data_IF_302917668215
#
_entry.id   IF_302917668215
#
_cell.length_a   1.000
_cell.length_b   1.000
_cell.length_c   1.000
_cell.angle_alpha   90.00
_cell.angle_beta   90.00
_cell.angle_gamma   90.00
#
_symmetry.space_group_name_H-M   'P 1'
#
loop_
_entity.id
_entity.type
_entity.pdbx_description
1 polymer ?
#
# COMPACT_ATOMS: atom_id res chain seq x y z
N UNK A 1 -24.09 27.62 4.16
CA UNK A 1 -25.23 26.43 3.81
C UNK A 1 -23.81 25.46 2.81
N UNK A 2 -24.16 24.12 4.06
CA UNK A 2 -23.64 23.30 4.21
C UNK A 2 -24.36 22.61 2.87
N UNK A 3 -23.83 22.20 1.64
CA UNK A 3 -24.34 21.37 0.83
C UNK A 3 -24.56 20.06 1.47
N UNK A 4 -25.73 19.58 1.30
CA UNK A 4 -26.25 18.17 1.57
C UNK A 4 -25.54 17.55 0.32
N UNK A 5 -25.23 16.21 0.04
CA UNK A 5 -24.80 15.47 -0.93
C UNK A 5 -26.05 14.93 -0.80
N UNK A 6 -27.07 15.30 -1.59
CA UNK A 6 -28.42 14.54 -2.19
C UNK A 6 -27.91 13.13 -2.81
N UNK A 7 -28.00 12.04 -2.74
CA UNK A 7 -28.13 10.60 -3.00
C UNK A 7 -27.53 10.23 -4.82
N UNK A 8 -26.54 10.02 -4.76
CA UNK A 8 -25.79 9.10 -5.91
C UNK A 8 -25.71 8.18 -5.05
N UNK A 9 -26.01 6.95 -5.27
CA UNK A 9 -25.69 5.78 -4.26
C UNK A 9 -24.74 5.16 -5.60
N UNK A 10 -23.11 5.13 -4.84
CA UNK A 10 -22.22 4.33 -6.14
C UNK A 10 -22.69 2.74 -5.70
N UNK A 11 -23.43 2.05 -5.34
CA UNK A 11 -23.86 0.68 -5.27
C UNK A 11 -25.00 0.84 -6.58
N UNK A 12 -25.65 1.82 -6.64
CA UNK A 12 -26.52 1.37 -7.80
C UNK A 12 -25.88 2.15 -9.20
N UNK A 13 -24.21 1.86 -9.22
CA UNK A 13 -23.42 2.95 -10.12
C UNK A 13 -22.78 1.23 -11.20
N UNK A 14 -23.21 0.70 -12.06
CA UNK A 14 -22.78 -0.31 -12.17
C UNK A 14 -21.84 0.03 -13.98
N UNK A 15 -20.65 0.52 -13.19
CA UNK A 15 -19.71 0.49 -13.95
C UNK A 15 -19.23 -0.66 -13.57
N UNK A 16 -19.77 -1.69 -14.82
CA UNK A 16 -19.71 -2.87 -15.19
C UNK A 16 -17.96 -3.25 -15.75
N UNK A 17 -17.15 -3.57 -14.35
CA UNK A 17 -15.44 -3.86 -14.40
C UNK A 17 -15.44 -4.53 -15.70
N UNK A 18 -16.24 -5.56 -16.39
CA UNK A 18 -15.85 -6.56 -17.23
C UNK A 18 -16.30 -6.17 -18.62
N UNK A 19 -16.93 -4.70 -18.60
CA UNK A 19 -17.15 -3.89 -19.92
C UNK A 19 -15.72 -3.73 -20.77
N UNK A 20 -16.01 -3.96 -21.80
CA UNK A 20 -14.70 -3.40 -23.06
C UNK A 20 -14.04 -2.07 -22.19
N UNK A 21 -12.90 -2.01 -22.57
CA UNK A 21 -12.22 -0.82 -22.03
C UNK A 21 -12.49 0.11 -23.01
N UNK A 22 -12.98 -0.29 -24.04
CA UNK A 22 -13.11 0.67 -25.54
C UNK A 22 -14.77 1.21 -25.27
N UNK A 23 -15.68 0.57 -24.18
CA UNK A 23 -17.05 0.64 -24.19
C UNK A 23 -16.88 2.22 -23.66
N UNK A 24 -18.24 3.16 -24.05
CA UNK A 24 -18.15 4.40 -24.16
C UNK A 24 -19.46 5.16 -22.58
N UNK A 25 -20.01 3.54 -22.42
CA UNK A 25 -21.17 3.57 -21.53
C UNK A 25 -20.19 4.34 -19.91
N UNK A 26 -19.54 4.10 -19.71
CA UNK A 26 -18.84 4.40 -17.96
C UNK A 26 -18.44 5.58 -18.46
N UNK A 27 -18.18 6.10 -19.18
CA UNK A 27 -17.63 7.66 -19.18
C UNK A 27 -17.99 8.67 -18.35
N UNK A 28 -19.36 8.79 -18.85
CA UNK A 28 -20.06 10.05 -18.09
C UNK A 28 -20.60 9.55 -16.37
N UNK A 29 -20.28 8.53 -16.48
CA UNK A 29 -20.45 7.93 -14.85
C UNK A 29 -19.24 8.38 -13.84
N UNK A 30 -18.32 7.91 -14.63
CA UNK A 30 -17.33 7.87 -13.89
C UNK A 30 -16.38 9.32 -13.99
N UNK A 31 -16.70 10.24 -14.53
CA UNK A 31 -16.52 11.71 -14.94
C UNK A 31 -17.44 12.16 -13.29
N UNK A 32 -18.78 11.80 -13.56
CA UNK A 32 -19.53 12.33 -12.44
C UNK A 32 -19.04 11.83 -10.93
N UNK A 33 -18.80 11.28 -10.53
CA UNK A 33 -18.18 10.10 -9.71
C UNK A 33 -16.57 10.50 -9.09
N UNK A 34 -15.53 11.13 -10.09
CA UNK A 34 -14.61 12.20 -9.70
C UNK A 34 -15.10 13.08 -9.23
N UNK A 35 -15.62 13.98 -10.03
CA UNK A 35 -15.98 15.54 -9.53
C UNK A 35 -17.06 15.11 -8.37
N UNK A 36 -17.28 14.37 -7.91
CA UNK A 36 -18.11 14.56 -6.45
C UNK A 36 -16.96 13.71 -5.45
N UNK A 37 -16.11 13.18 -5.85
CA UNK A 37 -15.03 12.65 -4.87
C UNK A 37 -14.09 13.91 -4.85
N UNK A 38 -13.76 14.64 -5.39
CA UNK A 38 -12.93 15.77 -5.46
C UNK A 38 -13.71 16.98 -4.67
N UNK A 39 -15.32 17.15 -4.87
CA UNK A 39 -15.86 18.39 -3.55
C UNK A 39 -16.06 18.22 -2.86
N UNK A 40 -15.49 16.45 -1.70
CA UNK A 40 -15.82 15.82 -0.77
C UNK A 40 -14.83 16.93 0.41
N UNK A 41 -15.66 17.54 1.22
CA UNK A 41 -15.06 18.04 2.73
C UNK A 41 -14.38 17.08 3.74
N UNK A 42 -15.18 16.26 3.70
CA UNK A 42 -14.97 14.91 4.69
C UNK A 42 -14.37 13.48 3.51
N UNK A 43 -13.36 13.13 3.72
CA UNK A 43 -13.33 12.14 2.91
C UNK A 43 -12.94 10.79 4.09
N UNK A 44 -13.34 11.29 5.28
CA UNK A 44 -13.99 9.66 6.21
C UNK A 44 -15.58 9.51 5.94
N UNK A 45 -15.79 10.15 5.47
CA UNK A 45 -17.76 9.64 5.02
C UNK A 45 -17.66 8.09 4.70
N UNK A 46 -18.93 7.49 4.62
CA UNK A 46 -19.03 6.41 3.94
C UNK A 46 -18.95 5.95 2.42
N UNK A 47 -19.54 7.34 1.75
CA UNK A 47 -19.37 7.43 0.31
C UNK A 47 -17.98 7.04 -0.49
N UNK A 48 -17.02 8.03 0.73
CA UNK A 48 -15.84 7.93 0.19
C UNK A 48 -14.91 6.94 0.44
N UNK A 49 -15.57 5.35 1.00
CA UNK A 49 -14.84 3.92 1.43
C UNK A 49 -15.51 3.48 0.23
N UNK A 50 -16.74 3.62 -0.27
CA UNK A 50 -17.21 2.87 -1.81
C UNK A 50 -16.51 3.57 -2.84
N UNK A 51 -15.99 4.63 -2.70
CA UNK A 51 -15.34 5.11 -3.89
C UNK A 51 -13.95 4.72 -3.63
N UNK A 52 -13.53 4.48 -2.57
CA UNK A 52 -12.18 3.63 -3.07
C UNK A 52 -12.44 2.42 -2.71
N UNK A 53 -13.03 1.64 -2.39
CA UNK A 53 -13.47 0.20 -3.04
C UNK A 53 -13.82 0.15 -4.80
N UNK A 54 -14.73 0.65 -5.07
CA UNK A 54 -14.36 1.12 -6.75
C UNK A 54 -12.84 1.05 -6.90
N UNK A 55 -12.33 1.73 -7.16
CA UNK A 55 -10.85 1.98 -7.13
C UNK A 55 -10.02 0.87 -7.13
N UNK A 56 -10.24 -0.10 -6.16
CA UNK A 56 -9.33 -1.35 -5.86
C UNK A 56 -9.23 -2.26 -7.45
N UNK A 57 -9.87 -1.70 -8.73
CA UNK A 57 -10.13 -2.22 -9.69
C UNK A 57 -9.09 -1.50 -10.48
N UNK A 58 -7.62 -2.43 -10.83
CA UNK A 58 -6.65 -1.66 -11.89
C UNK A 58 -7.36 -1.07 -13.11
N UNK A 59 -8.32 -1.98 -14.01
CA UNK A 59 -9.05 -1.39 -14.69
C UNK A 59 -9.93 -0.22 -14.56
N UNK A 60 -10.27 -0.08 -13.69
CA UNK A 60 -11.37 1.22 -12.71
C UNK A 60 -10.40 2.44 -12.75
N UNK A 61 -8.74 2.23 -12.06
CA UNK A 61 -8.39 3.53 -12.08
C UNK A 61 -7.27 3.99 -13.10
N UNK A 62 -7.40 2.82 -14.09
CA UNK A 62 -6.62 3.24 -15.59
C UNK A 62 -7.59 4.02 -16.24
N UNK A 63 -9.31 4.04 -16.16
CA UNK A 63 -9.90 4.21 -17.03
C UNK A 63 -10.33 5.92 -16.25
N UNK A 64 -9.68 6.38 -15.38
CA UNK A 64 -9.46 7.84 -14.64
C UNK A 64 -8.82 8.58 -15.51
N UNK A 65 -7.91 7.98 -16.42
CA UNK A 65 -6.92 8.76 -17.04
C UNK A 65 -7.47 8.98 -18.47
N UNK A 66 -8.70 8.35 -18.71
CA UNK A 66 -9.19 8.97 -20.01
C UNK A 66 -9.47 10.24 -20.33
N UNK A 67 -9.16 10.42 -21.73
CA UNK A 67 -8.91 12.16 -22.52
C UNK A 67 -10.42 13.07 -22.42
N UNK A 68 -11.25 11.91 -22.10
CA UNK A 68 -12.43 12.40 -22.28
C UNK A 68 -13.16 12.99 -20.96
N UNK A 69 -12.38 12.27 -19.85
CA UNK A 69 -12.73 13.12 -18.46
C UNK A 69 -12.25 14.01 -17.79
N UNK A 70 -10.68 14.04 -18.44
CA UNK A 70 -9.94 15.24 -18.04
C UNK A 70 -8.69 15.09 -19.52
N UNK A 71 -7.82 16.63 -19.36
CA UNK A 71 -7.23 16.67 -20.78
C UNK A 71 -6.06 15.69 -20.33
N UNK A 72 -5.42 15.16 -21.63
CA UNK A 72 -4.47 14.41 -21.77
C UNK A 72 -3.60 14.16 -21.13
N UNK A 73 -2.93 12.84 -20.54
CA UNK A 73 -1.73 13.21 -19.60
C UNK A 73 -0.80 13.32 -20.06
N UNK A 74 -0.13 14.59 -19.25
CA UNK A 74 0.80 15.60 -20.28
C UNK A 74 2.70 14.78 -19.84
N UNK A 75 2.71 13.81 -18.89
CA UNK A 75 4.05 13.06 -18.24
C UNK A 75 4.41 11.91 -19.41
N UNK A 76 4.98 11.92 -20.40
CA UNK A 76 5.15 11.00 -21.65
C UNK A 76 6.11 10.24 -21.25
N UNK A 77 6.72 10.46 -20.10
CA UNK A 77 7.79 8.84 -19.28
C UNK A 77 6.75 8.48 -18.21
N UNK A 78 5.59 8.80 -18.27
CA UNK A 78 4.87 8.30 -16.78
C UNK A 78 3.57 7.66 -17.22
N UNK A 79 3.64 6.69 -17.58
CA UNK A 79 2.28 5.94 -18.80
C UNK A 79 0.78 5.56 -17.54
N UNK A 80 0.14 6.39 -17.84
CA UNK A 80 -1.49 6.18 -17.33
C UNK A 80 -1.42 4.29 -16.96
N UNK A 81 -0.63 3.42 -17.50
CA UNK A 81 -0.99 1.58 -17.33
C UNK A 81 -0.24 2.10 -16.29
N UNK A 82 1.75 2.39 -16.11
CA UNK A 82 2.35 2.02 -15.10
C UNK A 82 1.72 2.90 -13.37
N UNK A 83 0.83 3.63 -14.03
CA UNK A 83 0.43 4.70 -12.56
C UNK A 83 -0.70 3.58 -11.93
N UNK A 84 -2.16 3.53 -12.99
CA UNK A 84 -2.98 2.67 -12.12
C UNK A 84 -2.46 0.81 -11.62
N UNK A 85 -1.40 0.70 -12.35
CA UNK A 85 -0.36 -0.61 -12.00
C UNK A 85 0.16 -0.13 -10.51
N UNK A 86 0.41 0.77 -10.44
CA UNK A 86 1.24 1.47 -8.94
C UNK A 86 0.02 1.35 -8.10
N UNK A 87 -1.06 1.21 -8.37
CA UNK A 87 -2.47 1.32 -7.56
C UNK A 87 -2.88 2.97 -7.76
N UNK A 88 -2.82 3.72 -8.56
CA UNK A 88 -3.14 5.31 -8.45
C UNK A 88 -3.93 5.41 -9.29
N UNK A 89 -5.09 6.11 -9.27
CA UNK A 89 -5.97 7.10 -10.15
C UNK A 89 -5.79 8.27 -10.14
N UNK A 90 -6.04 8.80 -11.21
CA UNK A 90 -6.25 10.04 -11.46
C UNK A 90 -7.33 11.30 -10.94
N UNK A 91 -6.74 12.10 -10.18
CA UNK A 91 -7.80 13.15 -9.54
C UNK A 91 -7.47 14.09 -10.11
N UNK A 92 -6.43 14.94 -10.71
CA UNK A 92 -6.81 16.15 -11.84
C UNK A 92 -5.61 15.94 -12.66
N UNK A 93 -5.58 17.29 -13.34
CA UNK A 93 -4.77 17.50 -14.48
C UNK A 93 -3.70 16.50 -14.22
N UNK A 94 -2.78 17.00 -13.14
CA UNK A 94 -1.46 16.59 -13.07
C UNK A 94 -1.08 15.51 -11.32
N UNK A 95 -2.42 15.74 -10.76
CA UNK A 95 -2.61 14.99 -9.32
C UNK A 95 -2.89 13.07 -9.71
N UNK A 96 -2.48 12.39 -8.93
CA UNK A 96 -2.39 11.12 -8.92
C UNK A 96 -2.63 10.70 -7.15
N UNK A 97 -3.78 9.40 -7.25
CA UNK A 97 -3.99 9.38 -5.85
C UNK A 97 -3.66 7.69 -5.41
N UNK A 98 -3.22 6.88 -4.58
CA UNK A 98 -3.04 6.00 -3.99
C UNK A 98 -4.68 5.59 -3.81
N UNK A 99 -5.17 4.26 -4.06
CA UNK A 99 -6.92 3.41 -3.60
C UNK A 99 -6.41 2.72 -2.45
N UNK A 100 -5.47 3.13 -1.59
CA UNK A 100 -5.57 2.34 -0.60
C UNK A 100 -4.11 2.67 0.44
N UNK A 101 -3.53 3.32 0.40
CA UNK A 101 -3.16 4.33 1.40
C UNK A 101 -3.63 5.91 1.18
N UNK A 102 -4.11 6.19 0.20
CA UNK A 102 -4.69 7.40 -0.47
C UNK A 102 -3.78 8.79 -0.62
N UNK A 103 -2.40 8.02 -0.17
CA UNK A 103 -1.65 8.96 -0.76
C UNK A 103 -1.38 9.69 -2.09
N UNK A 104 -1.35 10.78 -1.99
CA UNK A 104 -1.53 11.72 -3.50
C UNK A 104 -0.05 12.34 -3.61
N UNK A 105 0.31 12.18 -5.00
CA UNK A 105 1.48 12.86 -5.73
C UNK A 105 0.85 13.57 -7.01
N UNK A 106 1.92 14.68 -7.15
CA UNK A 106 1.50 16.07 -8.09
C UNK A 106 2.70 15.96 -8.87
N UNK A 107 3.29 16.94 -9.97
CA UNK A 107 3.82 17.88 -10.70
C UNK A 107 4.66 16.50 -11.26
N UNK A 108 4.46 15.37 -11.81
CA UNK A 108 5.31 14.50 -12.72
C UNK A 108 5.76 15.15 -13.66
N UNK A 109 7.54 15.26 -13.93
CA UNK A 109 7.95 15.54 -15.22
C UNK A 109 8.76 14.90 -15.72
N UNK A 110 8.75 14.95 -16.98
CA UNK A 110 9.85 14.03 -17.58
C UNK A 110 11.14 13.48 -17.33
N UNK A 111 11.36 12.39 -17.42
CA UNK A 111 12.13 11.94 -16.41
C UNK A 111 11.85 11.56 -15.35
N UNK A 112 11.29 11.80 -15.01
CA UNK A 112 10.29 11.27 -13.42
C UNK A 112 10.77 9.46 -13.29
N UNK A 113 10.99 9.03 -12.11
CA UNK A 113 10.96 7.37 -11.96
C UNK A 113 9.65 6.76 -11.83
N UNK A 114 9.93 5.59 -12.82
CA UNK A 114 8.66 4.70 -12.44
C UNK A 114 7.78 4.77 -11.19
N UNK A 115 6.12 5.09 -11.87
CA UNK A 115 5.48 5.62 -10.34
C UNK A 115 5.25 4.73 -9.31
N UNK A 116 5.96 3.10 -9.34
CA UNK A 116 5.72 2.59 -8.32
C UNK A 116 6.80 2.37 -7.80
N UNK A 117 7.71 3.14 -8.22
CA UNK A 117 9.15 3.32 -7.31
C UNK A 117 9.20 4.06 -6.01
N UNK A 118 8.37 5.47 -7.19
CA UNK A 118 8.31 6.61 -6.32
C UNK A 118 7.25 6.52 -4.91
N UNK A 119 5.98 5.69 -5.36
CA UNK A 119 5.15 4.55 -4.69
C UNK A 119 6.14 4.30 -3.40
N UNK A 120 6.31 3.53 -3.62
CA UNK A 120 7.72 2.89 -2.63
C UNK A 120 7.97 3.84 -1.70
N UNK A 121 8.76 4.45 -2.18
CA UNK A 121 9.58 5.04 -1.59
C UNK A 121 9.07 6.13 -0.66
N UNK A 122 7.64 7.15 -1.42
CA UNK A 122 7.22 7.85 -0.28
C UNK A 122 6.02 7.46 0.27
N UNK A 123 5.04 6.48 0.04
CA UNK A 123 4.26 6.44 0.89
C UNK A 123 4.29 4.24 1.21
N UNK A 124 5.58 4.18 1.75
CA UNK A 124 6.58 3.17 1.92
C UNK A 124 5.23 1.67 2.74
N UNK A 125 4.82 2.50 3.61
CA UNK A 125 3.70 2.24 4.81
C UNK A 125 2.63 1.78 4.03
N UNK A 126 2.25 2.73 2.61
CA UNK A 126 1.27 2.07 2.05
C UNK A 126 0.96 0.12 1.99
N UNK A 127 -0.39 -0.22 2.50
CA UNK A 127 -0.83 -1.19 2.34
C UNK A 127 -0.33 -2.36 1.04
N UNK A 128 -0.70 -1.55 0.17
CA UNK A 128 -0.36 -1.97 -0.93
C UNK A 128 0.77 -2.39 -1.65
N UNK A 129 1.75 -1.04 -1.13
CA UNK A 129 3.58 -1.68 -1.41
C UNK A 129 3.89 -2.64 -0.37
N UNK A 130 3.32 -2.42 0.61
CA UNK A 130 3.97 -3.82 1.61
C UNK A 130 3.20 -4.85 1.65
N UNK A 131 2.45 -5.29 0.20
CA UNK A 131 2.09 -6.65 -0.69
C UNK A 131 1.12 -7.07 0.78
N UNK A 132 0.06 -6.31 1.70
CA UNK A 132 -0.66 -6.72 2.35
C UNK A 132 -2.16 -7.29 1.41
N UNK A 133 -2.96 -7.88 1.44
CA UNK A 133 -4.88 -8.02 0.54
C UNK A 133 -5.07 -6.73 1.31
N UNK A 134 -4.89 -5.97 0.02
CA UNK A 134 -6.26 -4.68 0.25
C UNK A 134 -7.55 -4.55 -0.55
N UNK A 135 -7.47 -6.26 -1.72
CA UNK A 135 -8.10 -6.39 -2.22
C UNK A 135 -8.04 -5.69 -3.85
N UNK A 136 -6.72 -5.24 -4.27
CA UNK A 136 -6.64 -4.93 -5.39
C UNK A 136 -7.07 -6.01 -6.67
N UNK A 137 -7.40 -5.74 -7.21
CA UNK A 137 -8.18 -6.11 -8.61
C UNK A 137 -6.82 -5.89 -10.14
N UNK A 138 -6.23 -7.02 -10.27
CA UNK A 138 -5.00 -6.27 -11.26
C UNK A 138 -5.81 -6.34 -12.99
N UNK A 139 -5.55 -5.74 -14.15
CA UNK A 139 -5.56 -5.75 -15.29
C UNK A 139 -5.60 -7.39 -15.58
N UNK A 140 -5.91 -7.66 -16.75
CA UNK A 140 -5.83 -9.16 -17.02
C UNK A 140 -6.19 -10.38 -16.76
N UNK A 141 -6.72 -10.14 -15.28
CA UNK A 141 -7.10 -11.58 -14.44
C UNK A 141 -8.69 -11.72 -14.54
N UNK A 142 -9.20 -12.37 -15.91
CA UNK A 142 -10.50 -13.01 -15.70
C UNK A 142 -11.34 -13.10 -14.46
N UNK A 143 -12.62 -12.61 -14.18
CA UNK A 143 -13.21 -13.43 -13.00
C UNK A 143 -13.82 -14.62 -12.82
N UNK A 144 -13.70 -15.26 -13.96
CA UNK A 144 -14.13 -16.87 -14.11
C UNK A 144 -13.31 -17.93 -13.41
N UNK A 145 -13.58 -17.82 -11.82
CA UNK A 145 -13.36 -19.09 -11.11
C UNK A 145 -13.88 -18.19 -9.74
N UNK A 146 -15.43 -18.36 -9.89
CA UNK A 146 -15.89 -18.59 -8.19
C UNK A 146 -15.01 -18.37 -7.20
N UNK A 147 -15.31 -16.62 -6.79
CA UNK A 147 -15.63 -16.55 -5.18
C UNK A 147 -16.53 -15.36 -5.23
N UNK A 148 -17.81 -15.65 -4.50
CA UNK A 148 -18.18 -13.86 -4.32
C UNK A 148 -17.78 -13.33 -3.33
N UNK A 149 -17.45 -11.65 -4.09
CA UNK A 149 -17.33 -10.42 -3.13
C UNK A 149 -17.49 -10.63 -1.86
N UNK A 150 -16.55 -10.72 -0.97
CA UNK A 150 -17.70 -10.00 0.43
C UNK A 150 -16.33 -8.82 0.64
N UNK A 151 -17.22 -7.73 1.17
CA UNK A 151 -16.66 -6.33 1.64
C UNK A 151 -15.71 -6.66 2.68
N UNK A 152 -14.93 -5.32 2.43
CA UNK A 152 -13.90 -5.29 3.33
C UNK A 152 -13.39 -4.06 3.80
N UNK A 153 -14.52 -3.26 4.62
CA UNK A 153 -14.10 -2.40 5.52
C UNK A 153 -15.01 -1.75 6.78
N UNK A 154 -14.93 -1.87 7.70
CA UNK A 154 -15.81 -0.98 8.80
C UNK A 154 -17.25 -1.81 8.71
N UNK A 155 -17.51 -2.50 9.80
CA UNK A 155 -18.92 -2.76 10.39
C UNK A 155 -19.77 -3.79 10.08
N UNK A 156 -19.37 -4.40 8.81
CA UNK A 156 -20.08 -5.53 8.30
C UNK A 156 -20.05 -6.55 8.80
N UNK A 157 -21.28 -7.35 9.05
CA UNK A 157 -21.37 -8.58 9.71
C UNK A 157 -20.64 -9.95 9.05
N UNK A 158 -19.95 -10.35 10.28
CA UNK A 158 -18.59 -11.74 9.74
C UNK A 158 -19.68 -12.46 8.98
N UNK A 159 -19.37 -12.39 7.39
CA UNK A 159 -19.94 -13.84 7.12
C UNK A 159 -18.92 -14.49 7.19
N UNK A 160 -19.26 -15.54 7.91
CA UNK A 160 -18.69 -16.91 8.30
C UNK A 160 -18.95 -17.74 6.77
N UNK A 161 -18.29 -17.59 5.99
CA UNK A 161 -17.89 -18.45 4.85
C UNK A 161 -16.41 -18.61 5.23
N UNK A 162 -16.47 -20.02 5.75
CA UNK A 162 -15.18 -21.00 5.78
C UNK A 162 -14.44 -20.78 4.22
N UNK A 163 -13.63 -20.44 4.08
CA UNK A 163 -13.03 -21.12 2.01
C UNK A 163 -13.15 -22.98 2.57
N UNK A 164 -14.32 -23.51 1.76
CA UNK A 164 -14.46 -24.54 2.17
C UNK A 164 -12.63 -25.25 0.75
N UNK A 165 -12.51 -24.66 0.35
CA UNK A 165 -10.86 -25.26 -0.68
C UNK A 165 -10.32 -25.20 0.17
N UNK A 166 -9.84 -24.70 1.27
CA UNK A 166 -9.11 -24.72 2.36
C UNK A 166 -9.02 -24.97 3.82
N UNK A 167 -10.58 -25.84 4.09
CA UNK A 167 -11.02 -26.07 5.36
C UNK A 167 -10.10 -27.15 6.22
N UNK A 168 -9.49 -28.07 5.40
CA UNK A 168 -8.72 -28.75 6.11
C UNK A 168 -7.02 -28.82 6.43
N UNK A 169 -6.55 -29.22 7.05
CA UNK A 169 -4.87 -28.87 6.91
C UNK A 169 -4.32 -29.51 6.03
N UNK A 170 -4.76 -30.66 5.27
CA UNK A 170 -4.37 -31.26 4.22
C UNK A 170 -4.41 -30.25 2.54
N UNK A 171 -5.52 -29.57 2.66
CA UNK A 171 -5.67 -29.10 2.05
C UNK A 171 -5.12 -27.44 1.83
N UNK A 172 -4.22 -27.20 2.48
CA UNK A 172 -3.54 -25.97 2.84
C UNK A 172 -2.49 -26.33 3.00
N UNK A 173 -1.83 -27.44 3.43
CA UNK A 173 -0.30 -27.77 3.35
C UNK A 173 0.02 -28.08 1.83
N UNK A 174 -1.03 -28.37 0.83
CA UNK A 174 -0.98 -28.88 -0.47
C UNK A 174 -1.13 -27.49 -1.37
N UNK A 175 -1.37 -26.64 -0.86
CA UNK A 175 -0.89 -24.45 -1.51
C UNK A 175 0.35 -24.51 -1.64
N UNK A 176 1.23 -25.24 -0.91
CA UNK A 176 2.76 -24.79 -1.10
C UNK A 176 3.47 -25.26 -1.63
N UNK A 177 2.64 -26.57 -2.55
CA UNK A 177 3.97 -28.00 -3.14
C UNK A 177 5.24 -27.25 -4.00
N UNK A 178 4.73 -26.04 -4.89
CA UNK A 178 5.09 -24.95 -5.79
C UNK A 178 6.24 -24.71 -4.91
N UNK A 179 5.71 -23.99 -3.73
CA UNK A 179 6.66 -22.61 -3.49
C UNK A 179 6.86 -23.56 -2.18
N UNK A 180 7.34 -24.27 -1.63
CA UNK A 180 8.30 -24.69 -0.13
C UNK A 180 9.39 -24.12 0.04
N UNK A 181 10.45 -23.95 -0.93
CA UNK A 181 11.25 -22.74 -1.07
C UNK A 181 11.15 -21.59 -0.18
N UNK A 182 9.87 -20.96 -0.75
CA UNK A 182 9.69 -19.41 0.46
C UNK A 182 9.30 -19.84 1.54
N UNK A 183 8.80 -20.56 2.22
CA UNK A 183 8.01 -20.69 3.57
C UNK A 183 8.95 -21.94 4.30
N UNK A 184 10.69 -22.36 3.68
CA UNK A 184 11.40 -23.04 4.67
C UNK A 184 11.82 -22.26 6.09
N UNK A 185 11.75 -22.94 7.38
CA UNK A 185 12.00 -24.42 7.11
C UNK A 185 10.80 -25.49 7.44
N UNK A 186 9.29 -24.67 7.25
CA UNK A 186 8.47 -25.36 8.09
C UNK A 186 7.26 -24.89 7.23
N UNK A 187 6.45 -25.53 5.82
CA UNK A 187 5.18 -25.00 5.42
C UNK A 187 3.98 -25.73 6.45
N UNK A 188 4.50 -26.55 6.74
CA UNK A 188 3.50 -27.42 8.22
C UNK A 188 2.65 -26.06 9.44
N UNK A 189 3.87 -25.55 9.61
CA UNK A 189 3.16 -24.63 10.56
C UNK A 189 2.34 -23.99 10.06
N UNK A 190 2.53 -22.98 9.03
CA UNK A 190 1.42 -22.39 8.30
C UNK A 190 -0.04 -23.09 7.64
N UNK A 191 0.45 -24.17 7.35
CA UNK A 191 -0.88 -24.89 7.47
C UNK A 191 -1.97 -25.27 8.61
N UNK A 192 -0.97 -25.39 9.99
CA UNK A 192 -1.44 -25.77 11.31
C UNK A 192 -1.76 -24.84 11.58
N UNK A 193 -1.34 -23.37 10.99
CA UNK A 193 -1.93 -21.52 12.26
C UNK A 193 -3.09 -21.18 11.18
N UNK A 194 -3.64 -22.10 9.89
CA UNK A 194 -4.77 -22.17 9.63
C UNK A 194 -4.63 -21.41 8.49
N UNK A 195 -3.34 -21.49 7.52
CA UNK A 195 -2.94 -20.31 6.73
C UNK A 195 -2.63 -21.66 5.39
N UNK A 196 -3.61 -21.22 3.94
CA UNK A 196 -2.73 -21.61 2.58
C UNK A 196 -1.78 -20.23 2.13
N UNK A 197 -0.96 -20.77 1.30
CA UNK A 197 -0.81 -19.88 -0.34
C UNK A 197 -1.81 -19.79 -1.08
N UNK A 198 -1.66 -18.61 -1.13
CA UNK A 198 -2.07 -17.13 -2.41
C UNK A 198 -1.69 -16.51 -2.98
N UNK A 199 0.11 -16.18 -2.87
CA UNK A 199 0.93 -16.06 -3.72
C UNK A 199 0.63 -14.09 -3.76
N UNK A 200 1.44 -13.82 -4.61
CA UNK A 200 3.21 -13.93 -4.99
C UNK A 200 3.80 -13.99 -3.65
N UNK A 201 4.92 -14.10 -4.06
CA UNK A 201 5.90 -13.79 -2.75
C UNK A 201 5.43 -15.46 -1.66
N UNK A 202 5.77 -15.04 -0.43
CA UNK A 202 5.63 -15.57 0.71
C UNK A 202 3.66 -14.80 1.55
N UNK A 203 3.08 -15.14 0.18
CA UNK A 203 1.86 -14.25 0.71
C UNK A 203 0.68 -15.71 0.97
N UNK A 204 0.11 -15.69 2.08
CA UNK A 204 -0.69 -16.68 2.85
C UNK A 204 -1.52 -16.18 3.45
N UNK A 205 -3.22 -16.99 3.03
CA UNK A 205 -4.33 -16.17 3.57
C UNK A 205 -5.16 -17.75 4.60
N UNK A 206 -5.87 -16.76 5.36
CA UNK A 206 -6.40 -17.81 6.48
C UNK A 206 -7.71 -17.84 6.15
N UNK A 207 -7.75 -19.60 5.83
CA UNK A 207 -8.96 -20.42 5.44
C UNK A 207 -10.21 -19.63 6.56
N UNK A 208 -10.32 -19.22 7.61
CA UNK A 208 -11.34 -18.63 8.32
C UNK A 208 -11.55 -16.86 8.29
N UNK A 209 -10.38 -16.54 8.49
CA UNK A 209 -11.03 -14.86 8.88
C UNK A 209 -10.56 -14.37 7.61
N UNK A 210 -10.18 -15.02 6.67
CA UNK A 210 -9.48 -14.31 5.45
C UNK A 210 -8.69 -13.48 5.23
N UNK A 211 -8.08 -13.16 6.27
CA UNK A 211 -6.92 -12.23 6.69
C UNK A 211 -5.33 -13.01 5.54
N UNK A 212 -4.88 -11.85 5.45
CA UNK A 212 -3.72 -12.18 4.05
C UNK A 212 -2.65 -11.66 4.93
N UNK A 213 -1.34 -12.15 4.91
CA UNK A 213 -0.45 -12.56 5.71
C UNK A 213 1.04 -12.42 4.24
N UNK A 214 1.96 -11.83 4.76
CA UNK A 214 3.34 -12.46 4.22
C UNK A 214 4.97 -11.13 4.95
N UNK A 215 5.29 -11.64 4.41
CA UNK A 215 6.89 -10.59 5.02
C UNK A 215 7.64 -11.70 6.30
N UNK A 216 7.00 -13.02 6.38
CA UNK A 216 7.90 -13.69 7.24
C UNK A 216 9.31 -14.20 7.05
N UNK A 217 10.12 -13.70 8.25
CA UNK A 217 11.72 -13.93 8.39
C UNK A 217 11.43 -15.12 8.63
N UNK A 218 12.67 -16.38 8.25
CA UNK A 218 12.90 -17.59 8.11
C UNK A 218 12.63 -18.20 9.43
N UNK A 219 12.40 -17.40 10.25
CA UNK A 219 12.29 -18.39 11.98
C UNK A 219 10.89 -17.45 12.62
N UNK A 220 9.95 -17.21 11.88
CA UNK A 220 8.89 -16.05 12.55
C UNK A 220 7.66 -17.00 12.54
N UNK A 221 7.06 -17.44 13.64
CA UNK A 221 6.01 -18.21 14.13
C UNK A 221 4.74 -17.72 13.43
N UNK A 222 4.35 -18.40 12.30
CA UNK A 222 3.10 -18.64 11.44
C UNK A 222 1.40 -18.02 12.49
N UNK A 223 1.75 -18.77 13.40
CA UNK A 223 0.31 -18.61 14.82
C UNK A 223 0.51 -17.37 15.38
N UNK A 224 1.72 -16.84 15.66
CA UNK A 224 2.23 -15.14 16.21
C UNK A 224 1.70 -14.38 15.28
N UNK A 225 2.21 -14.75 13.82
CA UNK A 225 2.11 -13.55 12.97
C UNK A 225 0.78 -13.47 12.95
N UNK A 226 0.04 -14.56 12.54
CA UNK A 226 -1.64 -14.82 12.72
C UNK A 226 -2.35 -13.88 13.38
N UNK A 227 -2.31 -14.04 14.98
CA UNK A 227 -2.98 -14.15 16.31
C UNK A 227 -2.26 -12.58 16.51
N UNK A 228 -1.37 -12.02 16.70
CA UNK A 228 -0.86 -10.57 16.27
C UNK A 228 -1.30 -9.11 15.22
N UNK A 229 -2.01 -9.94 14.12
CA UNK A 229 -2.46 -9.15 13.08
C UNK A 229 -3.50 -9.72 12.90
N UNK A 230 -4.71 -10.61 13.21
CA UNK A 230 -5.82 -11.30 13.34
C UNK A 230 -6.49 -11.43 14.27
N UNK A 231 -6.33 -10.45 15.66
CA UNK A 231 -6.80 -11.10 17.20
C UNK A 231 -8.07 -10.89 17.06
N UNK A 232 -8.88 -11.34 16.62
CA UNK A 232 -10.57 -11.07 16.26
C UNK A 232 -10.36 -12.20 15.81
N UNK A 233 -9.65 -13.31 14.68
CA UNK A 233 -9.64 -14.28 14.04
C UNK A 233 -10.68 -15.92 15.49
N UNK A 234 -11.32 -16.28 14.76
CA UNK A 234 -12.47 -16.71 15.27
C UNK A 234 -11.40 -18.51 15.76
N UNK A 235 -10.93 -18.87 14.61
CA UNK A 235 -10.27 -19.94 14.58
C UNK A 235 -8.57 -19.98 15.34
N UNK A 236 -7.89 -18.69 15.64
CA UNK A 236 -7.13 -18.30 16.32
C UNK A 236 -7.59 -18.38 17.80
N UNK A 237 -8.43 -17.64 18.15
CA UNK A 237 -9.09 -18.10 19.47
C UNK A 237 -9.74 -18.71 20.03
N UNK A 238 -10.06 -19.83 18.80
CA UNK A 238 -10.61 -21.31 19.46
C UNK A 238 -9.39 -22.25 19.40
N UNK A 239 -7.88 -21.65 19.17
CA UNK A 239 -6.94 -22.92 19.50
C UNK A 239 -5.44 -21.96 20.41
N UNK A 240 -5.58 -20.65 20.34
CA UNK A 240 -4.53 -19.99 21.24
C UNK A 240 -5.51 -19.47 22.44
N UNK A 241 -4.59 -19.18 23.59
CA UNK A 241 -5.01 -18.37 24.87
C UNK A 241 -4.55 -17.25 24.69
N UNK A 242 -5.60 -16.25 25.46
CA UNK A 242 -6.01 -15.12 25.52
C UNK A 242 -4.39 -14.09 25.39
N UNK A 243 -3.69 -14.97 26.54
CA UNK A 243 -2.54 -14.36 27.06
C UNK A 243 -1.46 -13.98 25.71
N UNK A 244 -1.27 -15.91 24.72
CA UNK A 244 -0.64 -15.75 23.92
C UNK A 244 -0.83 -14.55 22.26
N UNK A 245 -2.37 -14.69 22.06
CA UNK A 245 -2.64 -13.45 21.28
C UNK A 245 -2.76 -12.59 21.63
N UNK A 246 -2.09 -11.64 22.70
CA UNK A 246 -1.85 -10.84 23.28
C UNK A 246 -0.36 -10.20 23.08
N UNK A 247 0.31 -11.28 23.68
CA UNK A 247 1.96 -11.17 23.42
C UNK A 247 2.05 -11.62 21.75
N UNK A 248 1.42 -12.02 20.86
CA UNK A 248 1.02 -11.67 19.27
C UNK A 248 1.16 -10.66 19.00
N UNK A 249 0.30 -9.55 19.46
CA UNK A 249 -0.08 -8.70 19.34
C UNK A 249 1.35 -7.61 19.31
N UNK A 250 1.66 -7.38 20.50
CA UNK A 250 2.83 -7.12 21.00
C UNK A 250 4.43 -7.23 19.63
N UNK A 251 4.34 -8.45 19.36
CA UNK A 251 4.98 -8.76 18.36
C UNK A 251 5.27 -8.37 16.88
N UNK A 252 3.77 -8.42 16.52
CA UNK A 252 3.47 -7.69 15.20
C UNK A 252 3.67 -5.93 15.64
N UNK A 253 3.34 -5.57 16.29
CA UNK A 253 3.46 -4.22 16.62
C UNK A 253 5.36 -3.78 16.44
N UNK A 254 5.98 -4.30 17.14
CA UNK A 254 7.87 -4.38 17.04
C UNK A 254 8.04 -4.36 15.70
N UNK A 255 7.79 -5.16 15.04
CA UNK A 255 7.61 -5.62 13.77
C UNK A 255 7.28 -4.88 12.46
N UNK A 256 6.11 -3.90 12.91
CA UNK A 256 5.85 -2.86 12.21
C UNK A 256 6.55 -1.97 12.27
N UNK A 257 6.92 -1.15 13.94
CA UNK A 257 7.66 -0.29 14.68
C UNK A 257 9.29 -0.24 13.78
N UNK A 258 9.16 -1.71 14.14
CA UNK A 258 10.99 -1.58 12.99
C UNK A 258 10.70 -1.65 11.58
N UNK A 259 9.86 -1.86 10.77
CA UNK A 259 9.28 -1.74 9.30
C UNK A 259 9.30 0.09 9.15
N UNK A 260 8.78 0.43 9.95
CA UNK A 260 8.51 2.28 9.58
C UNK A 260 10.02 2.61 10.23
N UNK A 261 10.98 2.27 11.16
CA UNK A 261 12.52 2.74 11.16
C UNK A 261 13.28 2.55 10.26
N UNK A 262 13.48 1.40 9.25
CA UNK A 262 13.80 0.83 7.94
C UNK A 262 13.40 1.92 7.30
N UNK A 263 12.27 2.11 7.14
CA UNK A 263 12.02 2.98 6.12
C UNK A 263 12.26 4.77 6.02
N UNK A 264 12.07 5.14 7.47
CA UNK A 264 13.01 6.21 7.84
C UNK A 264 14.51 6.49 7.43
N UNK A 265 15.10 4.93 7.65
CA UNK A 265 16.67 4.98 7.59
C UNK A 265 16.74 5.56 5.90
N UNK A 266 15.81 4.37 5.27
CA UNK A 266 16.19 4.69 3.77
C UNK A 266 15.91 5.90 3.42
N UNK A 267 14.94 6.33 3.36
CA UNK A 267 14.63 8.34 3.61
C UNK A 267 15.61 9.29 3.77
N UNK A 268 16.79 8.60 4.72
CA UNK A 268 17.45 9.10 4.93
C UNK A 268 18.87 8.94 4.27
N UNK A 269 19.45 8.12 3.75
CA UNK A 269 20.51 7.28 3.50
C UNK A 269 20.40 6.95 2.09
N UNK A 270 19.55 6.25 1.48
CA UNK A 270 19.72 4.86 0.87
C UNK A 270 19.02 5.32 -1.11
N UNK A 271 18.33 6.49 -0.89
CA UNK A 271 17.89 6.74 -2.52
C UNK A 271 18.47 7.28 -3.43
N UNK A 272 20.26 7.67 -3.26
CA UNK A 272 21.02 7.59 -4.21
C UNK A 272 21.53 6.01 -4.65
N UNK A 273 21.60 5.03 -3.56
CA UNK A 273 22.10 3.94 -4.25
C UNK A 273 20.99 3.03 -5.17
N UNK A 274 19.75 3.20 -4.81
CA UNK A 274 18.47 2.44 -5.66
C UNK A 274 18.34 3.27 -7.46
N UNK A 275 19.20 4.64 -7.23
CA UNK A 275 19.21 5.32 -8.89
C UNK A 275 20.08 4.41 -9.64
N UNK A 276 20.81 3.79 -9.51
CA UNK A 276 21.94 2.32 -9.90
C UNK A 276 21.25 1.21 -10.07
N UNK A 277 20.43 0.98 -9.51
CA UNK A 277 20.23 -0.61 -9.73
C UNK A 277 18.90 -0.58 -10.74
N UNK A 278 18.19 0.35 -11.50
CA UNK A 278 17.52 0.65 -12.45
C UNK A 278 16.46 -0.48 -12.35
N UNK A 279 16.00 -0.67 -11.15
CA UNK A 279 14.97 -1.37 -11.18
C UNK A 279 13.78 -1.25 -11.46
N UNK A 280 12.76 -1.75 -12.76
CA UNK A 280 11.69 -1.74 -13.14
C UNK A 280 10.51 -2.50 -12.60
N UNK A 281 11.14 -3.66 -11.56
CA UNK A 281 9.32 -4.36 -11.28
C UNK A 281 9.16 -4.48 -9.76
N UNK A 282 8.57 -4.75 -9.18
CA UNK A 282 7.95 -5.02 -7.67
C UNK A 282 8.62 -5.53 -7.29
N UNK A 283 8.92 -6.61 -7.41
CA UNK A 283 9.63 -7.33 -6.17
C UNK A 283 11.02 -7.38 -6.10
N UNK A 284 11.62 -6.63 -7.07
CA UNK A 284 13.04 -6.26 -6.78
C UNK A 284 13.47 -5.07 -6.31
N UNK A 285 12.46 -3.94 -5.97
CA UNK A 285 12.61 -3.29 -4.85
C UNK A 285 12.06 -3.57 -3.82
N UNK A 286 11.41 -4.39 -2.55
CA UNK A 286 11.21 -4.74 -1.88
C UNK A 286 12.50 -5.97 -1.28
N UNK A 287 12.92 -7.11 -1.92
CA UNK A 287 13.52 -7.52 -2.28
C UNK A 287 15.15 -7.22 -2.07
N UNK A 288 15.61 -6.32 -2.53
CA UNK A 288 16.98 -5.28 -2.31
C UNK A 288 16.31 -4.37 -0.71
N UNK A 289 15.83 -4.01 -0.92
CA UNK A 289 15.14 -3.20 0.79
C UNK A 289 15.59 -4.30 1.98
N UNK A 290 15.05 -5.79 1.88
CA UNK A 290 14.85 -6.90 2.58
C UNK A 290 16.54 -7.23 3.29
N UNK A 291 17.21 -7.67 2.10
CA UNK A 291 18.14 -8.10 1.93
C UNK A 291 19.38 -7.54 2.64
N UNK A 292 19.88 -6.06 1.87
CA UNK A 292 20.38 -5.47 2.88
C UNK A 292 20.50 -4.93 4.28
N UNK A 293 18.72 -4.71 4.84
CA UNK A 293 18.82 -4.63 6.13
C UNK A 293 19.39 -5.94 7.13
N UNK A 294 19.11 -7.08 6.32
CA UNK A 294 19.58 -8.31 7.07
C UNK A 294 21.29 -8.44 6.75
N UNK A 295 21.94 -7.71 5.73
CA UNK A 295 22.92 -7.54 5.68
C UNK A 295 23.67 -6.50 7.21
N UNK A 296 23.36 -5.36 7.03
CA UNK A 296 23.98 -4.78 7.55
C UNK A 296 24.09 -4.68 9.19
N UNK A 297 23.52 -5.22 9.75
CA UNK A 297 23.21 -5.88 11.09
C UNK A 297 23.45 -4.37 11.83
N UNK A 298 22.82 -3.51 11.36
CA UNK A 298 22.88 -1.76 12.42
C UNK A 298 21.84 -2.35 13.91
N UNK A 299 22.50 -1.75 14.96
CA UNK A 299 22.81 -2.22 16.47
C UNK A 299 21.53 -2.01 16.90
N UNK A 300 20.39 -1.89 16.47
CA UNK A 300 19.32 -1.92 17.43
C UNK A 300 19.19 -3.43 18.08
N UNK A 301 19.97 -3.63 18.99
CA UNK A 301 20.08 -5.05 19.75
C UNK A 301 19.29 -4.94 21.06
N UNK A 302 18.63 -3.57 21.48
CA UNK A 302 17.69 -3.83 22.72
C UNK A 302 16.51 -2.75 22.43
N UNK A 303 15.57 -3.64 22.79
CA UNK A 303 14.21 -2.79 22.73
C UNK A 303 13.93 -1.67 23.56
N UNK A 304 15.02 -1.34 24.90
CA UNK A 304 14.87 -0.20 25.12
C UNK A 304 15.63 1.38 24.44
N UNK A 305 16.42 1.32 23.51
CA UNK A 305 17.34 2.06 22.22
C UNK A 305 15.59 2.25 20.81
N UNK A 306 15.09 1.07 20.99
CA UNK A 306 13.94 1.65 20.08
C UNK A 306 13.03 2.55 20.28
N UNK A 307 12.31 2.32 22.17
CA UNK A 307 12.10 3.43 22.51
C UNK A 307 12.08 4.95 22.34
N UNK A 308 13.22 5.35 22.94
CA UNK A 308 14.21 6.45 22.38
C UNK A 308 14.11 6.91 21.22
N UNK A 309 14.48 6.41 20.22
CA UNK A 309 14.25 6.90 18.77
C UNK A 309 12.62 6.98 18.18
N UNK A 310 11.95 6.02 18.72
CA UNK A 310 10.36 6.43 17.89
C UNK A 310 9.47 7.46 18.60
N UNK A 311 10.42 7.87 19.99
CA UNK A 311 9.74 9.41 20.58
C UNK A 311 10.10 10.54 20.13
N UNK A 312 11.34 10.88 19.23
CA UNK A 312 10.97 11.72 18.54
C UNK A 312 10.55 12.11 17.13
N UNK A 313 10.35 10.59 16.24
CA UNK A 313 9.57 10.66 15.07
C UNK A 313 7.96 10.71 15.17
N UNK A 314 7.27 10.44 16.53
CA UNK A 314 6.08 10.41 16.98
C UNK A 314 6.12 12.55 17.39
N UNK A 315 7.10 13.08 17.05
CA UNK A 315 6.67 14.21 17.30
C UNK A 315 5.90 14.94 16.34
N UNK A 316 4.90 16.23 16.51
CA UNK A 316 3.74 16.94 16.08
C UNK A 316 5.18 17.59 14.63
N UNK A 317 6.49 18.18 15.30
CA UNK A 317 7.55 18.80 14.62
C UNK A 317 8.11 17.66 13.44
N UNK A 318 8.34 16.51 13.34
CA UNK A 318 8.65 15.43 12.39
C UNK A 318 8.37 15.61 11.13
N UNK A 319 7.04 16.11 11.06
CA UNK A 319 5.89 16.90 9.67
C UNK A 319 5.96 17.59 9.31
N UNK A 320 7.06 18.78 9.96
CA UNK A 320 7.82 20.52 9.62
C UNK A 320 8.67 20.29 9.10
N UNK A 321 8.59 21.03 7.91
CA UNK A 321 9.87 21.29 6.92
C UNK A 321 11.36 21.84 7.52
N UNK A 322 12.37 21.20 7.63
CA UNK A 322 13.39 21.24 8.08
C UNK A 322 14.22 22.37 7.72
N UNK A 323 13.95 23.21 7.16
CA UNK A 323 14.60 24.62 6.96
C UNK A 323 13.81 25.83 7.42
N UNK A 324 12.47 25.81 6.97
CA UNK A 324 11.35 27.02 7.33
C UNK A 324 10.72 26.85 9.04
N UNK A 325 10.66 25.32 9.74
CA UNK A 325 10.21 24.69 11.15
C UNK A 325 9.07 25.20 10.84
N UNK A 326 7.92 25.50 9.76
CA UNK A 326 6.60 26.45 9.64
C UNK A 326 5.76 25.74 8.93
N UNK A 327 5.98 24.88 7.89
CA UNK A 327 4.75 24.68 6.50
C UNK A 327 6.02 23.01 6.64
N UNK A 328 4.53 22.20 6.59
CA UNK A 328 4.61 20.80 6.34
C UNK A 328 5.46 20.68 5.35
N UNK A 329 6.37 19.09 5.89
CA UNK A 329 7.02 18.13 4.62
C UNK A 329 5.87 17.92 3.59
N UNK A 330 6.28 18.14 2.26
CA UNK A 330 5.44 18.00 1.27
C UNK A 330 6.44 17.47 -0.28
N UNK A 331 7.45 18.24 -0.43
CA UNK A 331 8.52 17.54 -0.98
C UNK A 331 9.08 16.84 -1.82
N UNK A 332 9.54 16.02 -2.27
CA UNK A 332 10.16 14.84 -2.72
C UNK A 332 11.41 15.38 -3.86
N UNK A 333 12.86 15.43 -3.27
CA UNK A 333 14.15 16.01 -4.31
C UNK A 333 14.38 14.85 -5.11
N UNK A 334 14.61 15.22 -6.25
CA UNK A 334 14.80 14.02 -7.31
C UNK A 334 16.12 14.02 -7.86
N UNK A 335 16.84 13.31 -8.30
CA UNK A 335 16.97 11.59 -8.08
C UNK A 335 16.95 11.14 -6.66
N UNK A 336 17.59 12.29 -5.39
CA UNK A 336 18.13 11.22 -4.47
C UNK A 336 16.92 10.92 -3.28
N UNK A 337 15.71 11.51 -4.08
CA UNK A 337 14.18 11.14 -3.03
C UNK A 337 14.33 11.43 -1.69
N UNK A 338 14.96 12.35 -1.33
CA UNK A 338 14.78 13.16 0.47
C UNK A 338 13.45 14.15 0.17
N UNK A 339 13.32 13.67 1.31
CA UNK A 339 11.81 14.43 1.66
C UNK A 339 11.81 15.25 3.06
N UNK A 340 12.61 16.60 2.55
CA UNK A 340 13.17 17.46 4.19
C UNK A 340 12.21 18.82 3.95
N UNK A 341 11.57 19.37 2.92
CA UNK A 341 11.05 20.70 2.77
C UNK A 341 9.68 20.90 2.39
N UNK A 342 9.09 21.95 2.76
CA UNK A 342 7.84 22.58 1.84
C UNK A 342 8.44 22.81 0.83
N UNK A 343 7.05 23.29 -0.33
CA UNK A 343 7.37 23.63 -1.50
C UNK A 343 7.70 24.92 -1.52
N UNK A 344 7.73 26.02 -0.93
CA UNK A 344 8.53 27.36 -0.97
C UNK A 344 10.01 27.57 -0.61
N UNK A 345 10.30 25.95 0.12
CA UNK A 345 12.08 25.72 0.48
C UNK A 345 12.59 24.89 -0.79
N UNK A 346 11.80 24.16 -1.45
CA UNK A 346 12.48 22.99 -2.13
C UNK A 346 12.69 24.08 -3.76
N UNK A 347 12.31 25.00 -3.70
CA UNK A 347 12.23 25.86 -4.99
C UNK A 347 13.27 26.71 -5.55
N UNK A 348 13.92 27.14 -3.86
CA UNK A 348 15.13 27.73 -3.13
C UNK A 348 16.54 26.54 -3.64
N UNK A 349 16.56 25.76 -4.15
CA UNK A 349 17.40 24.39 -3.74
C UNK A 349 17.67 24.06 -4.68
N UNK A 350 19.49 24.25 -5.19
CA UNK A 350 19.78 23.58 -6.14
C UNK A 350 20.59 22.39 -5.87
N UNK A 351 20.75 22.01 -4.72
CA UNK A 351 21.26 20.65 -3.92
C UNK A 351 19.97 20.36 -3.15
N UNK A 352 20.23 18.98 -2.42
CA UNK A 352 19.83 18.36 -1.43
C UNK A 352 19.95 18.58 -0.19
N UNK A 353 19.54 19.16 0.87
CA UNK A 353 20.02 19.61 2.23
C UNK A 353 20.41 18.29 3.14
N UNK A 354 19.93 17.13 2.50
CA UNK A 354 20.37 15.87 3.37
C UNK A 354 21.75 15.41 2.42
N UNK A 355 21.54 15.23 1.36
CA UNK A 355 22.83 14.45 0.76
C UNK A 355 23.87 15.24 -0.22
N UNK A 356 23.25 16.74 -0.41
CA UNK A 356 23.97 17.45 -1.20
C UNK A 356 23.94 17.58 -2.70
N UNK A 357 22.96 16.15 -3.26
CA UNK A 357 23.41 15.71 -4.86
C UNK A 357 22.10 16.87 -5.63
N UNK A 358 22.69 17.15 -5.95
CA UNK A 358 22.14 18.35 -7.50
C UNK A 358 20.53 18.05 -7.13
N UNK A 359 19.75 18.68 -7.39
CA UNK A 359 18.19 18.57 -7.38
C UNK A 359 17.97 18.29 -9.06
N UNK A 360 17.35 18.08 -9.47
CA UNK A 360 16.91 17.82 -11.04
C UNK A 360 15.73 18.33 -11.06
N UNK A 361 14.69 17.66 -10.24
CA UNK A 361 12.94 17.96 -10.46
C UNK A 361 12.80 17.27 -9.02
N UNK A 362 11.16 18.21 -8.68
CA UNK A 362 10.47 17.87 -7.01
C UNK A 362 9.28 17.10 -7.87
N UNK A 363 9.09 16.18 -6.77
CA UNK A 363 7.68 15.75 -6.59
C UNK A 363 6.91 16.55 -5.25
N UNK A 364 5.85 16.51 -5.28
CA UNK A 364 4.59 17.36 -4.65
C UNK A 364 3.86 16.02 -3.93
N UNK A 365 3.87 15.55 -2.34
CA UNK A 365 3.12 14.72 -1.91
C UNK A 365 2.37 15.32 -0.94
N UNK A 366 1.00 14.38 -0.89
CA UNK A 366 0.13 14.49 0.21
C UNK A 366 -0.50 13.30 1.24
N UNK A 367 -0.42 13.85 2.22
CA UNK A 367 -0.68 12.46 2.88
C UNK A 367 -2.32 13.27 3.30
N UNK A 368 -3.10 11.97 2.98
CA UNK A 368 -4.63 12.38 3.04
C UNK A 368 -5.27 11.94 4.18
#
# INVERSE_FOLDING_TARGET
>A
MTMSVESVDISAIDINVNENVDSYEWIPQLKKILEMFNKLTDKSCSWANDFFALMKSEGTRLRTFSDQILPTWACVDVSPESLANAGFFRLTESKVQCAFCRGIIDNWEPGSRTPLYVHALVFYMCPFIMEMDVGNVPLGLDPIRNQPSIPCCGGCQIVNSINENYKTYEQRLASFASHEHLFSPNVRQFAEAGLYYKGPGDRVKCFRCTGTMSRFAKNDDPWAHHAGAFPSCKFVREIKSSEFINESIIIVEELKAKWFAISTWMRSNFALELIDLKLQSKDRVLEVMSDRWDQQRLPFTSACDAKFGILELTSENSLLCKICFENELCVVLLPCCHTATCVTCAQKLDNCPICRHTVQTTLHTFYS
#
